data_IF_251423481047
#
_entry.id   IF_251423481047
#
_cell.length_a   1.000
_cell.length_b   1.000
_cell.length_c   1.000
_cell.angle_alpha   90.00
_cell.angle_beta   90.00
_cell.angle_gamma   90.00
#
_symmetry.space_group_name_H-M   'P 1'
#
loop_
_entity.id
_entity.type
_entity.pdbx_description
1 polymer ?
#
# COMPACT_ATOMS: atom_id res chain seq x y z
N UNK A 1 -0.41 16.41 -9.60
CA UNK A 1 0.37 15.51 -8.63
C UNK A 1 -0.36 13.70 -9.10
N UNK A 2 0.71 12.93 -8.91
CA UNK A 2 0.41 11.84 -9.11
C UNK A 2 -0.20 11.20 -7.70
N UNK A 3 -0.92 9.81 -8.09
CA UNK A 3 -1.52 9.62 -6.48
C UNK A 3 -1.42 8.29 -6.66
N UNK A 4 -0.62 7.43 -5.81
CA UNK A 4 -0.43 6.11 -5.98
C UNK A 4 -1.15 5.10 -4.58
N UNK A 5 -1.94 4.16 -4.87
CA UNK A 5 -2.38 3.27 -3.99
C UNK A 5 -1.19 2.85 -3.31
N UNK A 6 -1.10 2.55 -2.19
CA UNK A 6 -0.22 1.83 -0.71
C UNK A 6 -0.30 0.47 -0.85
N UNK A 7 0.30 -0.64 -1.14
CA UNK A 7 0.70 -1.39 -0.74
C UNK A 7 0.28 -2.14 0.79
N UNK A 8 -0.86 -2.65 0.57
CA UNK A 8 -1.32 -3.53 1.96
C UNK A 8 -1.80 -4.64 2.05
N UNK A 9 -1.37 -5.21 3.06
CA UNK A 9 -1.29 -6.26 3.64
C UNK A 9 -2.66 -6.89 3.46
N UNK A 10 -3.45 -8.21 2.80
CA UNK A 10 -5.13 -8.17 3.04
C UNK A 10 -5.47 -7.21 2.46
N UNK A 11 -5.46 -5.94 2.20
CA UNK A 11 -6.65 -5.64 1.38
C UNK A 11 -6.09 -5.53 -0.16
N UNK A 12 -4.85 -4.78 -0.67
CA UNK A 12 -4.76 -4.17 -1.85
C UNK A 12 -4.56 -5.49 -2.87
N UNK A 13 -5.20 -6.23 -2.72
CA UNK A 13 -4.88 -7.89 -3.87
C UNK A 13 -5.21 -7.50 -5.09
N UNK A 14 -5.43 -8.34 -5.66
CA UNK A 14 -5.64 -8.56 -6.89
C UNK A 14 -6.84 -8.51 -7.01
N UNK A 15 -7.95 -9.30 -6.60
CA UNK A 15 -9.31 -8.71 -6.81
C UNK A 15 -9.90 -7.32 -6.16
N UNK A 16 -8.86 -6.57 -5.18
CA UNK A 16 -9.31 -5.31 -4.59
C UNK A 16 -9.24 -4.47 -5.68
N UNK A 17 -7.45 -4.54 -6.08
CA UNK A 17 -7.03 -3.60 -7.35
C UNK A 17 -8.09 -3.77 -8.80
N UNK A 18 -8.81 -4.79 -8.86
CA UNK A 18 -9.22 -5.11 -10.13
C UNK A 18 -10.40 -3.97 -10.22
N UNK A 19 -11.63 -4.32 -9.37
CA UNK A 19 -12.65 -3.92 -8.49
C UNK A 19 -12.56 -2.52 -8.23
N UNK A 20 -11.67 -2.17 -7.40
CA UNK A 20 -11.29 -0.72 -7.28
C UNK A 20 -11.15 0.05 -8.50
N UNK A 21 -9.88 -0.45 -9.14
CA UNK A 21 -9.35 0.72 -10.44
C UNK A 21 -10.77 1.02 -11.61
N UNK A 22 -11.56 0.03 -11.48
CA UNK A 22 -12.44 -0.04 -12.75
C UNK A 22 -14.05 0.78 -11.99
N UNK A 23 -14.11 0.92 -10.60
CA UNK A 23 -15.58 1.04 -10.24
C UNK A 23 -15.21 2.81 -9.60
N UNK A 24 -13.64 3.23 -9.07
CA UNK A 24 -13.28 4.14 -9.03
C UNK A 24 -11.61 4.70 -9.48
N UNK A 25 -11.97 4.82 -10.55
CA UNK A 25 -10.57 5.56 -11.22
C UNK A 25 -10.26 6.67 -10.85
N UNK A 26 -8.57 6.62 -11.08
CA UNK A 26 -8.57 8.30 -10.39
C UNK A 26 -7.01 7.89 -10.34
N UNK A 27 -6.68 6.66 -9.26
CA UNK A 27 -5.31 6.46 -8.54
C UNK A 27 -4.23 6.11 -10.27
N UNK A 28 -2.87 6.60 -10.68
CA UNK A 28 -1.81 7.00 -11.32
C UNK A 28 -1.44 5.08 -11.44
N UNK A 29 -1.36 4.40 -9.87
CA UNK A 29 -0.73 3.78 -9.88
C UNK A 29 -1.14 2.80 -8.64
N UNK A 30 -0.92 1.07 -8.64
CA UNK A 30 -1.47 0.29 -7.20
C UNK A 30 0.12 -0.42 -7.15
N UNK A 31 0.43 -0.88 -5.90
CA UNK A 31 1.13 -1.46 -5.96
C UNK A 31 0.78 -3.08 -5.18
N UNK A 32 1.14 -3.96 -5.34
CA UNK A 32 1.37 -5.20 -5.00
C UNK A 32 1.26 -5.77 -3.16
N UNK A 33 0.26 -6.23 -2.35
CA UNK A 33 0.68 -6.79 -1.26
C UNK A 33 2.56 -7.02 -1.56
N UNK A 34 3.18 -6.84 -0.22
CA UNK A 34 4.41 -7.72 -0.84
C UNK A 34 4.54 -9.85 -0.90
N UNK A 35 5.09 -9.86 -1.73
CA UNK A 35 5.63 -11.33 -1.42
C UNK A 35 7.18 -11.43 -0.82
N UNK A 36 7.74 -12.37 -0.70
CA UNK A 36 8.56 -12.61 0.11
C UNK A 36 8.91 -13.97 -1.00
N UNK A 37 10.38 -14.08 -2.06
CA UNK A 37 10.86 -15.16 -2.73
C UNK A 37 11.72 -15.75 -1.92
N UNK A 38 11.39 -17.01 -2.27
CA UNK A 38 11.88 -17.90 -1.24
C UNK A 38 13.33 -18.71 -1.70
N UNK A 39 14.39 -19.41 -1.21
CA UNK A 39 15.79 -20.07 -1.41
C UNK A 39 15.12 -20.72 -2.52
N UNK A 40 13.94 -21.54 -2.66
CA UNK A 40 13.58 -22.58 -3.87
C UNK A 40 13.35 -21.80 -5.34
N UNK A 41 13.26 -20.17 -4.97
CA UNK A 41 12.95 -19.77 -6.46
C UNK A 41 11.59 -20.46 -7.48
N UNK A 42 10.26 -20.71 -6.62
CA UNK A 42 9.42 -20.69 -7.03
C UNK A 42 8.31 -19.80 -6.52
N UNK A 43 7.81 -19.33 -7.56
CA UNK A 43 6.19 -18.65 -7.12
C UNK A 43 5.11 -19.12 -6.96
N UNK A 44 4.53 -18.93 -5.66
CA UNK A 44 3.38 -19.54 -5.67
C UNK A 44 2.10 -19.38 -6.42
N UNK A 45 1.48 -20.64 -6.11
CA UNK A 45 -0.08 -19.85 -6.76
C UNK A 45 -0.33 -18.97 -6.05
N UNK A 46 -0.36 -17.99 -5.05
CA UNK A 46 -0.92 -17.01 -4.45
C UNK A 46 -0.56 -15.56 -5.26
N UNK A 47 0.70 -15.76 -5.28
CA UNK A 47 1.84 -15.03 -5.54
C UNK A 47 1.32 -14.85 -7.26
N UNK A 48 1.43 -15.98 -7.82
CA UNK A 48 1.31 -15.86 -9.50
C UNK A 48 -0.45 -14.91 -9.55
N UNK A 49 -1.45 -15.15 -8.70
CA UNK A 49 -2.73 -14.93 -8.65
C UNK A 49 -2.62 -12.89 -8.44
N UNK A 50 -1.22 -12.66 -8.05
CA UNK A 50 -1.35 -11.27 -7.62
C UNK A 50 -0.27 -10.53 -8.65
N UNK A 51 0.05 -11.28 -9.41
CA UNK A 51 1.03 -11.24 -9.86
C UNK A 51 0.41 -11.18 -11.47
N UNK A 52 -0.21 -12.05 -12.02
CA UNK A 52 -0.36 -12.18 -13.29
C UNK A 52 -2.44 -12.82 -13.25
N UNK A 53 -3.07 -11.67 -12.64
CA UNK A 53 -4.47 -12.03 -12.30
C UNK A 53 -5.40 -11.98 -13.71
N UNK A 54 -6.22 -12.83 -13.80
CA UNK A 54 -7.24 -13.46 -15.09
C UNK A 54 -7.52 -11.57 -15.10
N UNK A 55 -8.25 -11.09 -14.47
CA UNK A 55 -8.72 -9.86 -14.05
C UNK A 55 -8.07 -8.86 -13.78
N UNK A 56 -7.49 -8.02 -14.84
CA UNK A 56 -6.05 -6.83 -14.61
C UNK A 56 -6.68 -5.42 -13.90
N UNK A 57 -5.72 -4.96 -13.07
CA UNK A 57 -5.98 -3.76 -12.83
C UNK A 57 -6.35 -2.69 -13.52
N UNK A 58 -7.19 -1.84 -13.96
CA UNK A 58 -7.02 -0.62 -14.73
C UNK A 58 -6.35 0.18 -14.72
N UNK A 59 -5.46 0.34 -13.53
CA UNK A 59 -4.08 1.19 -13.49
C UNK A 59 -3.05 0.53 -13.48
N UNK A 60 -1.72 0.97 -14.15
CA UNK A 60 -0.11 0.54 -13.91
C UNK A 60 -0.47 -0.26 -12.48
N UNK A 61 0.21 -1.86 -12.36
CA UNK A 61 0.99 -2.39 -11.19
C UNK A 61 2.18 -1.84 -10.74
N UNK A 62 2.63 -2.27 -9.79
CA UNK A 62 4.51 -2.33 -9.39
C UNK A 62 4.26 -3.55 -8.39
N UNK A 63 4.56 -4.08 -8.50
CA UNK A 63 4.74 -5.93 -7.89
C UNK A 63 5.93 -5.09 -6.33
N UNK A 64 5.75 -5.70 -5.46
CA UNK A 64 6.48 -5.40 -4.26
C UNK A 64 7.13 -6.85 -3.25
N UNK A 65 8.42 -6.21 -3.46
CA UNK A 65 9.16 -7.67 -2.97
C UNK A 65 9.81 -7.24 -1.41
N UNK A 66 9.52 -8.44 -0.73
CA UNK A 66 10.10 -7.87 0.62
C UNK A 66 11.35 -9.33 1.11
N UNK A 67 12.12 -8.81 0.74
CA UNK A 67 13.78 -10.26 1.07
C UNK A 67 15.01 -9.06 1.59
N UNK A 68 15.72 -9.77 2.19
CA UNK A 68 17.52 -9.34 2.66
C UNK A 68 18.29 -10.15 1.89
N UNK A 69 17.86 -11.16 0.79
CA UNK A 69 18.57 -11.70 -0.16
C UNK A 69 18.83 -10.61 -1.50
N UNK A 70 20.15 -10.55 -1.65
CA UNK A 70 20.20 -10.22 -3.18
C UNK A 70 19.84 -11.08 -3.99
N UNK A 71 20.12 -12.49 -3.97
CA UNK A 71 20.30 -13.30 -4.87
C UNK A 71 18.37 -13.75 -5.20
N UNK A 72 17.49 -13.79 -4.30
CA UNK A 72 16.01 -13.93 -4.13
C UNK A 72 15.37 -12.73 -4.67
N UNK A 73 16.34 -11.83 -4.53
CA UNK A 73 15.74 -10.45 -5.02
C UNK A 73 15.83 -10.49 -6.98
N UNK A 74 16.99 -10.64 -7.22
CA UNK A 74 17.20 -10.56 -8.61
C UNK A 74 16.16 -11.41 -9.34
N UNK A 75 15.99 -13.03 -8.90
CA UNK A 75 15.55 -14.48 -9.66
C UNK A 75 13.86 -13.41 -9.43
N UNK A 76 14.01 -12.85 -8.65
CA UNK A 76 12.32 -12.41 -8.82
C UNK A 76 12.14 -11.47 -9.23
N UNK A 77 12.67 -10.35 -9.68
CA UNK A 77 13.11 -9.34 -10.62
C UNK A 77 13.06 -10.02 -12.08
N UNK A 78 13.92 -11.53 -12.36
CA UNK A 78 13.61 -11.95 -13.74
C UNK A 78 12.16 -12.22 -14.12
N UNK A 79 11.79 -13.01 -12.75
CA UNK A 79 10.75 -14.02 -13.14
C UNK A 79 9.82 -12.57 -13.06
N UNK A 80 9.97 -11.12 -13.04
CA UNK A 80 8.66 -10.27 -12.96
C UNK A 80 8.89 -9.67 -14.39
N UNK A 81 10.19 -9.48 -14.49
CA UNK A 81 10.86 -9.20 -16.19
C UNK A 81 9.75 -10.31 -17.24
N UNK A 82 9.85 -11.31 -17.05
CA UNK A 82 8.97 -12.50 -18.22
C UNK A 82 7.33 -11.99 -17.69
N UNK A 83 7.10 -11.93 -16.99
CA UNK A 83 5.71 -11.37 -16.85
C UNK A 83 5.39 -10.15 -17.49
N UNK A 84 6.30 -8.79 -17.94
CA UNK A 84 6.45 -7.99 -18.70
C UNK A 84 5.90 -6.76 -17.81
N UNK A 85 6.72 -7.12 -16.31
CA UNK A 85 7.02 -5.74 -15.50
C UNK A 85 8.17 -4.90 -16.13
N UNK A 86 8.01 -3.90 -15.63
CA UNK A 86 9.59 -3.08 -16.09
C UNK A 86 9.96 -2.43 -14.57
N UNK A 87 9.58 -2.36 -13.67
CA UNK A 87 9.60 -1.58 -12.11
C UNK A 87 9.12 -2.86 -11.28
N UNK A 88 9.78 -3.09 -9.85
CA UNK A 88 9.70 -3.58 -8.76
C UNK A 88 9.77 -2.48 -7.86
N UNK A 89 9.14 -2.87 -6.53
CA UNK A 89 9.15 -1.98 -5.13
C UNK A 89 10.11 -2.85 -4.44
N UNK A 90 11.00 -2.35 -3.97
CA UNK A 90 11.83 -3.12 -2.44
C UNK A 90 11.08 -2.38 -1.55
N UNK A 91 10.73 -3.47 -0.38
CA UNK A 91 10.16 -3.11 0.77
C UNK A 91 11.14 -3.02 1.97
N UNK A 92 11.74 -2.14 2.28
CA UNK A 92 12.36 -1.29 3.62
C UNK A 92 11.32 -0.57 4.66
N UNK A 93 10.41 -0.74 4.30
CA UNK A 93 9.62 0.08 5.93
C UNK A 93 8.64 -0.75 6.36
N UNK A 94 8.49 -1.83 5.99
CA UNK A 94 7.06 -2.75 7.11
C UNK A 94 7.98 -3.38 8.41
N UNK A 95 6.72 -2.15 9.31
CA UNK A 95 7.74 -2.27 10.74
C UNK A 95 7.16 -3.44 11.72
N UNK A 96 6.22 -4.25 10.98
CA UNK A 96 5.88 -5.74 11.35
C UNK A 96 6.31 -6.50 12.51
N UNK A 97 6.52 -7.03 13.95
CA UNK A 97 7.37 -7.72 14.55
C UNK A 97 7.85 -8.93 13.85
N UNK A 98 7.11 -9.55 12.90
CA UNK A 98 7.25 -10.92 12.37
C UNK A 98 8.10 -10.52 11.20
N UNK A 99 8.08 -9.39 10.66
CA UNK A 99 8.96 -9.34 9.46
C UNK A 99 10.64 -8.89 9.57
N UNK A 100 10.55 -8.24 10.83
CA UNK A 100 11.71 -7.27 11.80
C UNK A 100 12.26 -7.96 12.35
N UNK A 101 11.83 -9.20 12.99
CA UNK A 101 12.62 -9.92 13.61
C UNK A 101 13.51 -11.62 12.78
N UNK A 102 12.88 -11.30 11.29
CA UNK A 102 13.37 -12.24 10.22
C UNK A 102 14.70 -11.21 9.73
N UNK A 103 14.99 -10.15 9.85
CA UNK A 103 15.93 -8.45 9.22
C UNK A 103 15.42 -8.21 8.10
N UNK A 104 13.63 -8.44 7.73
CA UNK A 104 13.50 -8.09 6.23
C UNK A 104 13.11 -6.55 6.48
N UNK A 105 12.47 -6.06 5.47
CA UNK A 105 11.85 -4.99 5.94
C UNK A 105 12.26 -3.79 6.44
N UNK A 106 11.86 -2.95 7.43
CA UNK A 106 12.50 -2.11 8.28
C UNK A 106 13.35 -2.42 9.37
N UNK A 107 13.32 -4.12 9.38
CA UNK A 107 14.54 -4.71 10.41
C UNK A 107 15.59 -4.37 9.98
N UNK A 108 15.88 -4.28 8.33
CA UNK A 108 17.32 -3.83 7.64
C UNK A 108 17.77 -2.59 8.15
N UNK A 109 16.39 -1.67 8.32
CA UNK A 109 17.44 -0.43 8.36
C UNK A 109 18.32 0.18 9.78
N UNK A 110 17.98 -1.21 10.90
CA UNK A 110 19.42 -1.07 11.90
C UNK A 110 20.86 -1.93 11.76
N UNK A 111 20.55 -1.78 10.67
CA UNK A 111 22.12 -2.36 9.48
C UNK A 111 22.59 -1.92 8.60
N UNK A 112 22.78 -0.36 8.86
CA UNK A 112 23.13 0.79 7.20
C UNK A 112 24.22 -0.17 6.21
N UNK A 113 25.25 -0.72 6.74
CA UNK A 113 26.14 -1.53 5.52
C UNK A 113 25.78 -2.68 4.99
N UNK A 114 24.65 -3.39 5.95
CA UNK A 114 24.50 -4.58 5.36
C UNK A 114 22.84 -4.37 4.24
N UNK A 115 22.59 -2.87 4.12
CA UNK A 115 21.49 -2.84 3.48
C UNK A 115 22.25 -2.18 2.20
N UNK A 116 23.70 -1.06 2.09
CA UNK A 116 24.71 -1.04 1.41
C UNK A 116 24.73 -1.62 0.72
N UNK A 117 25.33 -2.95 1.28
CA UNK A 117 25.76 -4.17 0.32
C UNK A 117 24.54 -4.51 -0.63
N UNK A 118 23.38 -4.48 0.37
CA UNK A 118 21.87 -5.73 -0.47
C UNK A 118 21.70 -4.89 -1.75
N UNK A 119 21.90 -3.13 -1.67
CA UNK A 119 21.24 -2.61 -2.53
C UNK A 119 22.51 -2.44 -3.03
N UNK A 120 23.79 -2.49 -3.33
CA UNK A 120 25.00 -2.36 -4.42
C UNK A 120 24.75 -4.02 -5.48
N UNK A 121 24.08 -5.04 -4.89
CA UNK A 121 24.07 -6.15 -5.12
C UNK A 121 23.06 -6.40 -6.29
N UNK A 122 21.83 -5.85 -5.79
CA UNK A 122 20.25 -5.53 -6.66
C UNK A 122 21.01 -4.52 -7.13
N UNK A 123 21.08 -3.73 -7.46
CA UNK A 123 21.30 -2.47 -8.08
C UNK A 123 22.85 -2.98 -9.43
N UNK A 124 23.55 -3.67 -9.42
CA UNK A 124 24.28 -4.33 -10.10
C UNK A 124 23.39 -5.11 -11.01
N UNK A 125 22.89 -5.92 -10.81
CA UNK A 125 22.45 -7.42 -10.74
C UNK A 125 20.84 -7.23 -11.86
N UNK A 126 19.43 -6.19 -11.23
CA UNK A 126 18.31 -6.44 -11.47
C UNK A 126 18.36 -6.09 -12.94
N UNK A 127 17.27 -7.03 -13.51
CA UNK A 127 17.17 -6.45 -15.42
C UNK A 127 16.00 -5.71 -15.51
N UNK A 128 15.26 -5.07 -14.26
CA UNK A 128 14.34 -4.24 -14.31
C UNK A 128 14.66 -2.92 -13.42
N UNK A 129 13.95 -2.11 -13.49
CA UNK A 129 14.30 -0.81 -12.67
C UNK A 129 13.63 -1.09 -10.81
N UNK A 130 14.23 -0.22 -10.44
CA UNK A 130 13.99 -0.77 -8.73
C UNK A 130 13.45 0.56 -8.19
N UNK A 131 12.25 0.23 -7.27
CA UNK A 131 12.09 1.41 -7.05
C UNK A 131 11.96 1.34 -5.13
N UNK A 132 12.11 2.09 -4.38
CA UNK A 132 12.60 1.71 -2.68
C UNK A 132 11.31 2.40 -2.06
N UNK A 133 10.56 1.53 -1.15
CA UNK A 133 9.66 2.25 -0.07
C UNK A 133 10.34 1.63 1.44
N UNK A 134 10.69 2.77 1.55
CA UNK A 134 11.48 3.07 3.28
C UNK A 134 10.41 3.60 4.58
N UNK A 135 11.06 3.37 5.40
CA UNK A 135 10.92 4.28 6.82
C UNK A 135 12.23 5.18 6.64
N UNK A 136 12.33 6.28 7.92
CA UNK A 136 13.35 7.08 8.39
C UNK A 136 14.35 6.43 9.42
N UNK A 137 14.16 5.51 9.69
CA UNK A 137 15.18 4.82 10.77
C UNK A 137 13.94 3.63 11.35
N UNK A 138 14.87 3.22 12.26
CA UNK A 138 14.18 1.48 13.04
C UNK A 138 14.01 2.31 14.28
N UNK A 139 15.05 2.76 15.26
CA UNK A 139 14.49 3.66 16.68
C UNK A 139 14.51 5.10 16.74
N UNK A 140 15.30 5.70 15.55
CA UNK A 140 15.11 7.00 16.16
C UNK A 140 15.20 7.85 14.62
N UNK A 141 14.61 8.80 14.48
CA UNK A 141 14.71 10.06 13.23
C UNK A 141 16.20 10.45 12.91
N UNK A 142 17.27 10.79 13.41
CA UNK A 142 18.59 11.09 13.63
C UNK A 142 19.45 9.53 12.92
N UNK A 143 18.65 8.20 12.69
CA UNK A 143 19.09 7.48 11.81
C UNK A 143 19.34 7.87 10.00
N UNK A 144 18.08 8.39 9.95
CA UNK A 144 17.88 8.88 8.44
C UNK A 144 18.93 9.20 7.44
N UNK A 145 19.61 10.32 8.05
CA UNK A 145 20.79 11.10 7.05
C UNK A 145 21.62 10.21 6.57
N UNK A 146 21.98 9.23 7.01
CA UNK A 146 22.94 7.73 7.06
C UNK A 146 21.78 6.77 5.95
N UNK A 147 20.93 6.36 6.08
CA UNK A 147 20.28 5.59 5.04
C UNK A 147 19.91 6.64 3.83
N UNK A 148 19.99 7.53 3.96
CA UNK A 148 19.90 8.34 2.53
C UNK A 148 20.80 8.81 1.96
N UNK A 149 22.36 8.59 2.62
CA UNK A 149 23.04 8.89 2.19
C UNK A 149 23.54 7.61 1.22
N UNK A 150 23.23 5.92 1.89
CA UNK A 150 23.33 4.96 1.16
C UNK A 150 22.24 5.44 -0.32
N UNK A 151 21.07 5.58 -0.29
CA UNK A 151 20.04 5.31 -1.11
C UNK A 151 20.50 5.99 -2.05
N UNK A 152 20.96 7.06 -2.09
CA UNK A 152 21.88 8.10 -3.22
C UNK A 152 22.71 7.54 -3.77
N UNK A 153 23.49 6.35 -3.42
CA UNK A 153 24.40 5.79 -4.40
C UNK A 153 23.64 5.12 -5.62
N UNK A 154 23.14 5.12 -5.61
CA UNK A 154 21.95 4.18 -6.06
C UNK A 154 21.01 4.44 -7.35
N UNK A 155 21.00 4.45 -8.61
CA UNK A 155 19.89 5.06 -9.63
C UNK A 155 18.36 4.29 -9.26
N UNK A 156 17.81 4.73 -8.31
CA UNK A 156 16.97 4.04 -7.52
C UNK A 156 16.08 5.14 -8.87
N UNK A 157 14.44 4.28 -9.29
CA UNK A 157 13.69 4.95 -9.99
C UNK A 157 12.35 6.32 -9.09
N UNK A 158 12.25 6.11 -7.59
CA UNK A 158 12.02 6.90 -6.58
C UNK A 158 12.57 5.70 -5.35
N UNK A 159 12.00 7.21 -4.37
CA UNK A 159 11.66 6.76 -2.98
C UNK A 159 10.64 7.28 -2.16
N UNK A 160 9.76 6.34 -2.17
CA UNK A 160 8.84 6.20 -1.18
C UNK A 160 9.26 5.95 0.41
N UNK A 161 8.82 7.33 0.63
CA UNK A 161 9.55 7.50 2.21
C UNK A 161 7.83 7.77 3.10
N UNK A 162 8.09 6.87 4.37
CA UNK A 162 7.03 6.89 5.42
C UNK A 162 7.75 8.18 6.10
N UNK A 163 7.50 9.26 6.98
CA UNK A 163 8.58 9.89 7.53
C UNK A 163 8.03 9.42 8.79
N UNK A 164 8.10 8.45 8.99
CA UNK A 164 8.27 7.82 10.55
C UNK A 164 9.04 6.40 11.04
N UNK A 165 9.82 6.63 11.69
CA UNK A 165 10.57 5.33 12.59
C UNK A 165 9.78 3.90 12.41
N UNK A 166 10.67 2.61 12.26
CA UNK A 166 9.48 1.34 12.92
C UNK A 166 9.28 1.64 13.98
N UNK A 167 9.53 1.77 14.81
CA UNK A 167 9.05 2.22 16.54
C UNK A 167 7.99 3.02 17.21
N UNK A 168 7.59 3.82 16.26
CA UNK A 168 6.75 4.79 16.08
C UNK A 168 5.26 4.39 15.19
N UNK A 169 5.85 3.21 14.32
CA UNK A 169 4.48 2.44 14.23
C UNK A 169 3.97 3.19 12.79
N UNK A 170 2.37 3.73 13.27
CA UNK A 170 1.50 4.35 12.80
C UNK A 170 1.31 5.70 13.75
N UNK A 171 1.84 6.03 15.07
CA UNK A 171 1.60 7.13 15.97
C UNK A 171 2.14 7.97 16.08
N UNK A 172 1.90 9.27 16.50
CA UNK A 172 2.73 10.43 16.49
C UNK A 172 2.64 10.87 15.60
N UNK A 173 3.00 12.22 15.31
CA UNK A 173 3.30 13.20 14.14
C UNK A 173 3.90 12.62 13.03
N UNK A 174 3.91 13.04 12.05
CA UNK A 174 5.22 12.50 10.49
C UNK A 174 6.05 13.58 10.86
N UNK A 175 7.71 12.92 10.69
CA UNK A 175 8.60 14.19 10.46
C UNK A 175 8.72 14.78 9.61
N UNK A 176 8.40 15.83 9.15
CA UNK A 176 8.66 16.43 7.72
C UNK A 176 10.11 17.16 7.12
N UNK A 177 10.73 17.48 8.45
CA UNK A 177 11.96 17.91 7.83
C UNK A 177 12.78 16.49 7.01
N UNK A 178 12.36 15.44 7.86
CA UNK A 178 12.78 14.18 7.47
C UNK A 178 12.42 13.96 5.23
N UNK A 179 10.99 14.36 5.32
CA UNK A 179 10.74 14.54 3.98
C UNK A 179 11.68 15.16 3.11
N UNK A 180 11.45 16.52 3.54
CA UNK A 180 12.26 17.50 3.04
C UNK A 180 13.53 17.20 2.66
N UNK A 181 14.20 16.78 3.37
CA UNK A 181 15.25 16.33 3.33
C UNK A 181 15.95 15.39 2.63
N UNK A 182 14.88 13.85 1.68
CA UNK A 182 14.92 13.43 0.99
C UNK A 182 14.40 14.12 -0.05
N UNK A 183 13.32 14.63 -0.07
CA UNK A 183 12.85 15.91 -1.49
C UNK A 183 14.16 16.85 -1.97
N UNK A 184 15.02 17.29 -1.09
CA UNK A 184 16.06 18.29 -1.31
C UNK A 184 17.14 18.16 -2.33
N UNK A 185 17.59 16.73 -2.55
CA UNK A 185 18.67 16.38 -3.03
C UNK A 185 19.05 14.85 -3.43
N UNK A 186 17.94 14.17 -3.70
CA UNK A 186 17.45 13.09 -4.38
C UNK A 186 17.98 13.10 -5.51
N UNK A 187 18.99 12.28 -6.16
CA UNK A 187 19.17 11.66 -7.67
C UNK A 187 17.60 11.62 -8.29
N UNK A 188 16.94 10.98 -7.50
CA UNK A 188 15.25 10.45 -7.96
C UNK A 188 14.38 11.03 -6.93
N UNK A 189 13.23 11.20 -7.73
CA UNK A 189 11.96 11.62 -7.32
C UNK A 189 11.63 11.05 -5.48
N UNK A 190 11.42 12.00 -5.09
CA UNK A 190 10.94 11.29 -3.24
C UNK A 190 9.16 11.96 -3.33
N UNK A 191 8.76 10.50 -3.23
CA UNK A 191 7.37 9.84 -2.86
C UNK A 191 6.86 10.18 -1.91
N UNK A 192 5.69 11.06 -0.92
CA UNK A 192 5.49 10.76 -0.03
C UNK A 192 4.64 9.68 0.21
N UNK A 193 4.74 9.53 1.38
CA UNK A 193 3.54 8.70 2.23
C UNK A 193 3.45 8.57 3.77
N UNK A 194 2.67 9.54 3.93
CA UNK A 194 1.80 9.75 5.16
C UNK A 194 0.69 10.39 5.59
N UNK A 195 0.16 9.55 7.23
CA UNK A 195 -1.14 10.69 7.15
C UNK A 195 -2.33 11.15 6.22
N UNK A 196 -2.24 11.42 5.22
CA UNK A 196 -3.17 11.76 4.34
C UNK A 196 -4.25 10.68 4.26
N UNK A 197 -5.53 11.58 4.73
CA UNK A 197 -6.53 10.47 4.65
C UNK A 197 -8.06 11.06 4.32
N UNK A 198 -7.66 12.28 3.69
CA UNK A 198 -8.94 13.33 3.26
C UNK A 198 -8.50 13.87 1.76
N UNK A 199 -9.49 14.51 0.96
CA UNK A 199 -9.41 15.08 -0.19
C UNK A 199 -8.83 16.45 0.63
N UNK A 200 -9.05 16.78 1.33
CA UNK A 200 -9.03 18.39 2.02
C UNK A 200 -7.13 18.25 2.65
N UNK A 201 -6.85 17.17 3.55
CA UNK A 201 -5.37 16.93 3.57
C UNK A 201 -4.58 16.98 2.60
N UNK A 202 -4.86 16.28 1.53
CA UNK A 202 -4.12 16.07 0.51
C UNK A 202 -4.11 17.32 -0.71
N UNK A 203 -5.09 18.11 -0.51
CA UNK A 203 -5.08 19.40 -1.34
C UNK A 203 -4.04 20.27 -0.53
N UNK A 204 -4.08 20.33 0.94
CA UNK A 204 -3.42 21.27 1.97
C UNK A 204 -2.11 20.40 1.59
N UNK A 205 -1.76 19.39 1.44
CA UNK A 205 -0.35 18.94 1.28
C UNK A 205 0.33 19.35 0.15
N UNK A 206 -0.39 19.35 -1.08
CA UNK A 206 -0.14 19.97 -2.42
C UNK A 206 0.03 21.18 -2.39
N UNK A 207 -0.62 21.96 -1.87
CA UNK A 207 -0.04 23.35 -1.72
C UNK A 207 0.97 23.54 -1.20
N UNK A 208 1.29 22.96 0.45
CA UNK A 208 2.15 23.48 0.91
C UNK A 208 3.76 22.61 0.43
N UNK A 209 3.53 21.74 -0.51
CA UNK A 209 4.67 20.74 -0.87
C UNK A 209 4.64 20.94 -2.74
N UNK A 210 4.81 22.18 -3.36
CA UNK A 210 4.18 21.78 -4.80
C UNK A 210 5.38 21.34 -5.77
N UNK A 211 6.77 21.04 -5.02
CA UNK A 211 7.74 20.73 -5.48
C UNK A 211 7.48 18.83 -5.61
N UNK A 212 6.63 18.39 -4.50
CA UNK A 212 6.41 17.13 -4.62
C UNK A 212 5.59 16.65 -5.53
N UNK A 213 6.19 15.71 -6.55
CA UNK A 213 5.33 14.98 -7.90
C UNK A 213 4.24 14.15 -7.65
N UNK A 214 4.56 13.17 -6.54
CA UNK A 214 3.43 11.83 -6.13
C UNK A 214 3.54 11.74 -4.73
N UNK A 215 2.03 11.34 -4.25
CA UNK A 215 1.91 10.47 -2.83
C UNK A 215 1.20 9.50 -3.12
N UNK A 216 1.47 8.70 -1.58
CA UNK A 216 1.51 7.10 -1.56
C UNK A 216 0.26 7.32 -0.53
N UNK A 217 -1.10 7.22 -0.65
CA UNK A 217 -2.30 6.85 -0.10
C UNK A 217 -2.65 5.19 0.51
N UNK A 218 -2.46 4.96 1.47
CA UNK A 218 -3.02 3.95 2.33
C UNK A 218 -3.96 3.91 2.69
N UNK A 219 -4.31 4.71 4.21
CA UNK A 219 -5.38 3.97 5.12
C UNK A 219 -6.59 4.96 4.63
N UNK A 220 -6.43 6.17 3.77
CA UNK A 220 -6.86 6.70 3.64
C UNK A 220 -8.07 6.40 2.38
N UNK A 221 -7.37 6.14 1.43
CA UNK A 221 -7.84 5.47 0.20
C UNK A 221 -8.78 3.65 0.45
N UNK A 222 -8.26 3.54 1.77
CA UNK A 222 -8.82 2.03 2.00
C UNK A 222 -10.08 2.22 2.16
N UNK A 223 -10.08 3.89 3.21
CA UNK A 223 -11.56 4.27 4.01
C UNK A 223 -12.50 4.44 2.75
N UNK A 224 -12.15 5.55 2.06
CA UNK A 224 -13.14 6.20 0.90
C UNK A 224 -12.11 5.71 -0.37
N UNK A 225 -13.28 4.97 -0.81
CA UNK A 225 -12.74 4.35 -2.30
C UNK A 225 -12.79 5.55 -3.65
N UNK A 226 -13.65 6.14 -3.34
CA UNK A 226 -13.69 7.35 -4.26
C UNK A 226 -12.45 8.80 -3.91
N UNK A 227 -11.51 8.15 -2.99
CA UNK A 227 -10.52 9.39 -2.83
C UNK A 227 -9.81 9.50 -3.36
N UNK A 228 -9.26 9.17 -4.78
CA UNK A 228 -8.98 9.04 -5.88
C UNK A 228 -9.19 10.03 -6.88
N UNK A 229 -10.40 9.63 -7.41
CA UNK A 229 -11.78 10.42 -8.18
C UNK A 229 -12.07 11.92 -7.74
N UNK A 230 -12.08 11.86 -6.46
CA UNK A 230 -11.92 13.45 -5.78
C UNK A 230 -11.23 14.59 -5.99
N UNK A 231 -9.87 13.41 -6.06
CA UNK A 231 -8.53 14.47 -5.74
C UNK A 231 -8.94 15.16 -7.34
N UNK A 232 -9.15 14.03 -8.32
CA UNK A 232 -9.40 14.16 -10.13
C UNK A 232 -10.29 15.27 -10.25
N UNK A 233 -11.11 16.14 -9.02
CA UNK A 233 -12.37 16.68 -9.37
C UNK A 233 -13.92 16.09 -9.67
N UNK A 234 -13.96 15.02 -9.07
CA UNK A 234 -14.79 13.72 -9.60
C UNK A 234 -15.62 14.00 -8.10
N UNK A 235 -17.06 12.86 -8.29
CA UNK A 235 -17.67 13.37 -6.54
C UNK A 235 -17.76 12.18 -5.86
N UNK A 236 -17.44 12.44 -4.58
CA UNK A 236 -17.80 11.61 -3.46
C UNK A 236 -18.56 9.98 -4.11
N UNK A 237 -18.40 9.31 -3.67
CA UNK A 237 -18.90 7.76 -3.99
C UNK A 237 -20.69 8.44 -2.72
N UNK A 238 -21.13 7.46 -4.39
CA UNK A 238 -22.71 7.42 -3.43
C UNK A 238 -22.78 6.02 -3.08
N UNK A 239 -24.06 6.02 -2.04
CA UNK A 239 -24.59 4.71 -1.15
C UNK A 239 -24.48 3.78 -2.51
N UNK A 240 -25.16 4.23 -3.24
CA UNK A 240 -25.17 2.75 -4.60
C UNK A 240 -24.49 2.24 -4.90
N UNK A 241 -22.93 2.98 -5.32
CA UNK A 241 -21.57 2.91 -5.78
C UNK A 241 -20.94 2.10 -4.83
N UNK A 242 -21.01 2.65 -3.32
CA UNK A 242 -20.52 1.70 -2.10
C UNK A 242 -20.99 0.45 -2.17
N UNK A 243 -22.38 0.29 -2.18
CA UNK A 243 -22.84 -0.81 -2.67
C UNK A 243 -22.17 -2.25 -3.84
N UNK A 244 -22.36 -1.43 -4.66
CA UNK A 244 -22.07 -1.98 -5.68
C UNK A 244 -20.71 -2.57 -5.82
N UNK A 245 -19.84 -1.74 -4.98
CA UNK A 245 -18.52 -1.69 -4.93
C UNK A 245 -18.22 -3.13 -3.45
N UNK A 246 -18.92 -3.03 -2.82
CA UNK A 246 -18.85 -3.89 -1.87
C UNK A 246 -19.55 -5.80 -2.27
N UNK A 247 -20.60 -5.83 -3.03
CA UNK A 247 -20.98 -7.17 -3.60
C UNK A 247 -20.44 -7.41 -4.47
N UNK A 248 -19.51 -6.35 -5.72
CA UNK A 248 -19.00 -7.34 -6.37
C UNK A 248 -17.50 -7.96 -5.66
N UNK A 249 -16.62 -6.76 -4.88
CA UNK A 249 -15.47 -7.38 -4.37
C UNK A 249 -15.91 -9.08 -3.26
N UNK A 250 -17.23 -8.99 -2.58
CA UNK A 250 -17.85 -10.22 -1.89
C UNK A 250 -17.69 -10.92 -2.66
N UNK A 251 -18.49 -10.62 -3.86
CA UNK A 251 -18.88 -12.56 -4.65
C UNK A 251 -17.68 -12.44 -5.30
N UNK A 252 -16.47 -11.87 -5.79
CA UNK A 252 -15.18 -12.33 -6.60
C UNK A 252 -14.35 -12.99 -5.29
N UNK A 253 -14.41 -12.25 -4.26
CA UNK A 253 -13.83 -13.00 -3.12
C UNK A 253 -14.32 -14.28 -2.57
N UNK A 254 -15.74 -14.72 -2.54
CA UNK A 254 -16.34 -15.98 -2.41
C UNK A 254 -16.54 -16.64 -3.21
N UNK A 255 -15.99 -16.32 -4.79
CA UNK A 255 -16.00 -17.32 -6.01
C UNK A 255 -14.27 -17.88 -5.55
N UNK A 256 -13.04 -17.10 -5.23
CA UNK A 256 -12.06 -17.46 -4.92
C UNK A 256 -11.76 -18.54 -3.73
N UNK A 257 -12.20 -18.03 -2.52
CA UNK A 257 -11.85 -18.10 -1.37
C UNK A 257 -13.24 -19.05 -0.45
N UNK A 258 -13.83 -19.20 -0.87
CA UNK A 258 -15.59 -19.41 -0.37
C UNK A 258 -15.90 -18.39 0.83
N UNK A 259 -17.21 -19.00 1.36
CA UNK A 259 -18.03 -17.88 1.83
C UNK A 259 -17.39 -17.04 2.98
N UNK A 260 -16.87 -18.13 4.00
CA UNK A 260 -15.80 -17.91 5.23
C UNK A 260 -14.57 -16.79 4.70
N UNK A 261 -14.08 -16.92 4.34
CA UNK A 261 -13.15 -16.49 3.97
C UNK A 261 -13.18 -15.25 3.22
N UNK A 262 -13.81 -15.23 2.52
CA UNK A 262 -14.68 -13.86 1.61
C UNK A 262 -14.56 -13.24 3.16
N UNK A 263 -15.94 -13.66 3.53
CA UNK A 263 -15.90 -12.70 4.69
C UNK A 263 -15.07 -12.08 5.97
N UNK A 264 -13.80 -12.76 6.00
CA UNK A 264 -12.85 -12.75 6.60
C UNK A 264 -12.04 -11.19 5.87
N UNK A 265 -12.00 -12.14 4.46
CA UNK A 265 -11.62 -10.77 3.98
C UNK A 265 -12.22 -9.25 3.77
N UNK A 266 -13.63 -8.92 3.70
CA UNK A 266 -14.33 -8.01 3.91
C UNK A 266 -13.88 -7.48 5.14
N UNK A 267 -14.03 -8.53 6.36
CA UNK A 267 -14.09 -7.49 7.32
C UNK A 267 -12.73 -6.65 7.26
N UNK A 268 -11.46 -7.32 7.13
CA UNK A 268 -10.30 -6.66 6.50
C UNK A 268 -10.17 -4.91 5.87
N UNK A 269 -11.41 -5.27 5.02
CA UNK A 269 -11.54 -3.77 4.18
C UNK A 269 -12.97 -2.93 5.25
N UNK A 270 -13.72 -3.62 5.92
CA UNK A 270 -14.95 -2.87 6.58
C UNK A 270 -13.94 -2.30 7.87
N UNK A 271 -12.84 -2.41 8.33
CA UNK A 271 -12.40 -1.91 8.99
C UNK A 271 -12.32 -0.33 8.92
N UNK A 272 -11.59 -0.19 8.09
CA UNK A 272 -11.71 0.97 7.11
C UNK A 272 -13.14 1.91 6.73
N UNK A 273 -13.70 0.95 5.43
CA UNK A 273 -14.69 1.42 4.94
C UNK A 273 -15.98 2.35 6.25
N UNK A 274 -16.04 1.53 7.20
CA UNK A 274 -16.72 2.29 8.27
C UNK A 274 -16.43 3.44 8.75
N UNK A 275 -15.26 3.78 8.56
CA UNK A 275 -15.11 5.70 8.94
C UNK A 275 -16.00 6.26 8.09
N UNK A 276 -16.29 6.00 6.42
CA UNK A 276 -17.23 6.48 6.05
C UNK A 276 -18.98 6.94 6.71
N UNK A 277 -18.84 6.07 7.19
CA UNK A 277 -20.45 6.33 8.02
C UNK A 277 -20.58 7.02 9.20
N UNK A 278 -21.69 8.17 9.96
CA UNK A 278 -21.37 8.38 11.30
C UNK A 278 -22.30 7.60 11.50
N UNK A 279 -21.82 7.68 12.63
CA UNK A 279 -22.35 6.77 14.03
C UNK A 279 -22.00 5.09 13.74
N UNK A 280 -21.01 4.81 12.96
CA UNK A 280 -21.09 3.43 12.66
C UNK A 280 -20.10 2.55 13.61
N UNK A 281 -19.69 3.23 14.79
CA UNK A 281 -18.60 2.43 15.81
C UNK A 281 -18.79 1.15 16.47
N UNK A 282 -20.42 1.26 16.42
CA UNK A 282 -21.18 -0.33 17.02
C UNK A 282 -20.87 -1.17 15.87
N UNK A 283 -21.77 -0.87 15.12
CA UNK A 283 -21.95 -1.83 14.25
C UNK A 283 -20.55 -2.23 13.33
N UNK A 284 -19.56 -1.32 13.36
CA UNK A 284 -18.13 -2.05 12.92
C UNK A 284 -17.72 -3.08 13.98
N UNK A 285 -17.77 -2.97 15.14
CA UNK A 285 -17.50 -3.77 16.17
C UNK A 285 -18.32 -5.19 16.15
N UNK A 286 -19.84 -5.00 15.65
CA UNK A 286 -20.08 -6.07 15.03
C UNK A 286 -19.95 -6.80 14.27
N UNK A 287 -19.14 -6.20 13.00
CA UNK A 287 -18.67 -6.28 11.50
C UNK A 287 -17.82 -7.17 12.05
N UNK A 288 -16.97 -6.49 12.86
CA UNK A 288 -15.69 -7.18 13.19
C UNK A 288 -15.90 -8.86 14.33
N UNK A 289 -16.50 -8.67 14.62
CA UNK A 289 -16.41 -9.72 15.63
C UNK A 289 -17.27 -10.84 15.09
N UNK A 290 -18.66 -10.67 14.50
CA UNK A 290 -19.07 -11.76 14.00
C UNK A 290 -18.45 -12.76 13.07
N UNK A 291 -18.90 -14.40 13.75
CA UNK A 291 -17.84 -15.60 12.51
C UNK A 291 -19.39 -15.68 11.70
N UNK A 292 -20.47 -15.77 12.01
CA UNK A 292 -21.81 -15.89 10.70
C UNK A 292 -21.36 -15.10 9.95
N UNK A 293 -21.60 -15.63 8.69
CA UNK A 293 -21.56 -15.27 7.32
C UNK A 293 -23.14 -14.24 7.14
N UNK A 294 -24.50 -14.62 8.12
CA UNK A 294 -25.62 -14.14 7.69
C UNK A 294 -25.42 -12.77 8.32
N UNK A 295 -24.97 -12.91 9.65
CA UNK A 295 -25.14 -11.31 10.79
C UNK A 295 -23.95 -10.76 10.21
N UNK A 296 -23.17 -11.12 9.04
CA UNK A 296 -22.07 -10.59 8.55
C UNK A 296 -22.69 -9.60 7.81
N UNK A 297 -23.65 -10.44 6.62
CA UNK A 297 -24.76 -9.21 5.79
C UNK A 297 -25.45 -8.41 5.95
N UNK A 298 -25.93 -9.03 7.28
CA UNK A 298 -27.36 -7.70 8.09
C UNK A 298 -26.40 -7.13 8.51
N UNK A 299 -25.35 -6.83 8.97
CA UNK A 299 -24.83 -5.59 9.53
C UNK A 299 -24.06 -4.70 8.49
N UNK A 300 -23.51 -5.47 7.31
CA UNK A 300 -23.41 -4.74 6.26
C UNK A 300 -24.26 -3.74 6.05
N UNK A 301 -25.28 -4.64 5.09
CA UNK A 301 -26.37 -4.13 4.59
C UNK A 301 -27.44 -2.84 5.59
N UNK A 302 -26.97 -2.80 7.24
CA UNK A 302 -27.95 -1.97 8.03
C UNK A 302 -26.39 -0.45 7.96
N UNK A 303 -25.47 -0.70 7.75
CA UNK A 303 -24.54 -0.25 7.33
C UNK A 303 -24.74 0.97 6.19
N UNK A 304 -25.07 -0.31 5.20
CA UNK A 304 -24.78 0.78 3.63
C UNK A 304 -26.68 1.20 3.24
N UNK A 305 -27.70 1.10 4.48
CA UNK A 305 -28.68 1.13 3.79
C UNK A 305 -29.30 2.20 5.30
N UNK A 306 -28.77 2.57 5.96
CA UNK A 306 -29.44 3.35 7.50
C UNK A 306 -27.87 4.50 7.96
N UNK A 307 -26.98 3.65 7.73
CA UNK A 307 -26.15 5.11 8.63
C UNK A 307 -25.80 6.30 7.41
N UNK A 308 -25.96 7.21 7.85
CA UNK A 308 -25.88 8.63 7.06
C UNK A 308 -23.56 8.66 6.46
N UNK A 309 -23.66 9.06 5.28
CA UNK A 309 -22.52 8.89 4.93
C UNK A 309 -22.11 10.28 5.46
N UNK A 310 -20.40 10.40 5.98
CA UNK A 310 -19.41 11.76 5.81
C UNK A 310 -19.94 11.99 4.36
N UNK A 311 -20.22 13.14 4.44
CA UNK A 311 -20.47 14.32 3.49
C UNK A 311 -18.84 15.00 3.38
N UNK A 312 -18.25 14.52 2.38
CA UNK A 312 -16.88 15.16 1.51
C UNK A 312 -17.17 16.47 1.15
N UNK A 313 -17.73 17.12 1.94
CA UNK A 313 -17.43 19.30 1.64
C UNK A 313 -16.50 19.79 0.66
#
# INVERSE_FOLDING_TARGET
MKYYFAPMEGITTHVFRAVHSRRFPGADRYYTPFFSPTSDHLFTPRELRELTPETPCAAPVVPQILSKCAADIVWAAEGLQDMGYTVFNLNLGCPSATVTAKGKGAGLLQKPDALDTLLADVFAASPIAVSLKSRIGYLAPEEFPRLLSIYRQYDAQELILHPRTRKEMYSGAVHMDAFALAAAGSPFPAVYNGDLFTAEDIRAFEAAHPETEAVMLGRGAAADPALFRRLRGGAAASREELRQFHEELYEAYRAELGGVNAMRKMKELWHYLSSLFIGADELAKKIARTKDVYKFNDYVSEALSNLPLRSGE
#
